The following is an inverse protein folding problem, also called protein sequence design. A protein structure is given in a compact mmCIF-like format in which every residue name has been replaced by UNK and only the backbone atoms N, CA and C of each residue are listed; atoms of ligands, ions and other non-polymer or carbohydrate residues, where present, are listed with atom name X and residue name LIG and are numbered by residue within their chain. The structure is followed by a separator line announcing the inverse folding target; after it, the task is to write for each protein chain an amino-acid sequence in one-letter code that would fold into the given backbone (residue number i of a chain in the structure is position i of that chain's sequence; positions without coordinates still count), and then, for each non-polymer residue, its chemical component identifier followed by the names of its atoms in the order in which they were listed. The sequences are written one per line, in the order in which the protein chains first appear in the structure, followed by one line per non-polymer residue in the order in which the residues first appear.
data_IF_841456921943
#
_entry.id   IF_841456921943
#
_cell.length_a   1.000
_cell.length_b   1.000
_cell.length_c   1.000
_cell.angle_alpha   90.00
_cell.angle_beta   90.00
_cell.angle_gamma   90.00
#
_symmetry.space_group_name_H-M   'P 1'
#
loop_
_entity.id
_entity.type
_entity.pdbx_description
1 polymer ?
#
# COMPACT_ATOMS: atom_id res chain seq x y z
N UNK A 1 11.68 0.51 16.93
CA UNK A 1 10.62 1.32 15.88
C UNK A 1 9.64 1.76 16.29
N UNK A 2 9.34 3.17 16.35
CA UNK A 2 7.42 3.78 16.64
C UNK A 2 6.99 3.54 15.11
N UNK A 3 6.08 2.54 14.91
CA UNK A 3 4.80 2.75 14.38
C UNK A 3 4.25 3.83 13.90
N UNK A 4 4.42 4.44 13.14
CA UNK A 4 3.95 5.78 12.44
C UNK A 4 2.11 5.72 12.86
N UNK A 5 1.52 5.21 13.30
CA UNK A 5 -0.25 5.19 13.43
C UNK A 5 -0.31 4.20 14.66
N UNK A 6 -0.38 4.95 15.98
CA UNK A 6 -0.53 3.84 16.93
C UNK A 6 -1.82 4.29 17.90
N UNK A 7 -3.16 3.02 17.59
CA UNK A 7 -4.14 3.41 18.15
C UNK A 7 -4.67 2.56 19.37
N UNK A 8 -3.98 3.15 20.54
CA UNK A 8 -3.83 2.06 21.92
C UNK A 8 -3.00 1.04 21.61
N UNK A 9 -3.04 0.10 21.72
CA UNK A 9 -2.68 -1.26 21.73
C UNK A 9 -2.56 -1.88 19.57
N UNK A 10 -3.44 -1.05 19.04
CA UNK A 10 -3.35 -1.26 17.76
C UNK A 10 -2.21 -0.45 16.73
N UNK A 11 -1.85 -0.72 15.58
CA UNK A 11 -1.10 -0.51 14.34
C UNK A 11 -2.24 -0.29 13.07
N UNK A 12 -1.71 0.91 12.75
CA UNK A 12 -2.86 0.77 11.62
C UNK A 12 -1.56 1.37 10.48
N UNK A 13 -1.78 0.31 9.34
CA UNK A 13 -1.33 0.52 8.07
C UNK A 13 -1.92 1.44 7.11
N UNK A 14 -1.56 2.51 7.05
CA UNK A 14 -3.12 3.14 5.90
C UNK A 14 -2.44 2.77 4.27
N UNK A 15 -3.40 2.47 3.85
CA UNK A 15 -3.22 2.58 2.10
C UNK A 15 -3.69 3.66 1.30
N UNK A 16 -3.35 4.32 0.12
CA UNK A 16 -4.02 4.80 -0.57
C UNK A 16 -3.96 4.19 -1.88
N UNK A 17 -4.71 4.88 -2.89
CA UNK A 17 -4.65 4.84 -4.16
C UNK A 17 -4.56 5.59 -5.17
N UNK A 18 -3.84 5.84 -6.31
CA UNK A 18 -3.77 6.81 -7.70
C UNK A 18 -5.32 6.31 -8.60
N UNK A 19 -5.94 7.51 -8.79
CA UNK A 19 -7.08 6.89 -9.67
C UNK A 19 -6.71 7.52 -10.78
N UNK A 20 -6.20 6.95 -12.13
CA UNK A 20 -5.64 6.98 -12.67
C UNK A 20 -6.63 7.71 -14.03
N UNK A 21 -8.15 6.82 -13.78
CA UNK A 21 -9.41 7.39 -14.96
C UNK A 21 -9.66 9.04 -14.77
N UNK A 22 -9.17 9.64 -13.81
CA UNK A 22 -9.67 10.90 -13.47
C UNK A 22 -7.87 11.64 -13.22
N UNK A 23 -8.63 13.22 -13.67
CA UNK A 23 -7.75 14.43 -13.27
C UNK A 23 -8.23 15.72 -12.60
N UNK A 24 -7.52 16.11 -12.07
CA UNK A 24 -7.64 17.26 -11.38
C UNK A 24 -7.57 18.12 -12.15
N UNK A 25 -8.65 19.31 -12.59
CA UNK A 25 -8.72 20.68 -13.38
C UNK A 25 -7.79 21.59 -13.34
N UNK A 26 -7.81 21.57 -11.66
CA UNK A 26 -6.35 23.08 -11.67
C UNK A 26 -4.79 22.76 -12.31
N UNK A 27 -4.44 21.26 -11.78
CA UNK A 27 -3.28 20.58 -11.84
C UNK A 27 -2.97 19.77 -12.42
N UNK A 28 -3.58 18.80 -13.78
CA UNK A 28 -3.64 17.71 -14.55
C UNK A 28 -3.35 16.58 -13.90
N UNK A 29 -3.07 16.57 -12.99
CA UNK A 29 -2.35 15.19 -12.01
C UNK A 29 -4.04 14.38 -11.43
N UNK A 30 -3.45 12.98 -11.65
CA UNK A 30 -4.19 12.27 -11.08
C UNK A 30 -4.55 12.20 -9.38
N UNK A 31 -6.21 12.02 -9.15
CA UNK A 31 -5.98 12.08 -7.89
C UNK A 31 -5.87 11.37 -7.35
N UNK A 32 -4.93 11.39 -5.76
CA UNK A 32 -4.60 10.05 -4.37
C UNK A 32 -5.71 10.07 -3.54
N UNK A 33 -6.83 8.72 -3.25
CA UNK A 33 -7.96 8.51 -2.46
C UNK A 33 -7.18 7.52 -1.46
N UNK A 34 -8.07 7.41 -0.19
CA UNK A 34 -7.67 7.01 0.68
C UNK A 34 -8.32 5.08 0.41
N UNK A 35 -7.38 4.50 1.05
CA UNK A 35 -8.00 2.93 0.43
C UNK A 35 -8.23 2.34 1.84
N UNK A 36 -8.46 1.32 1.68
CA UNK A 36 -8.29 0.13 2.84
C UNK A 36 -7.47 0.28 3.79
N UNK A 37 -7.59 0.40 5.10
CA UNK A 37 -6.37 0.42 6.17
C UNK A 37 -6.41 -1.05 7.09
N UNK A 38 -5.61 -1.10 6.99
CA UNK A 38 -4.82 -2.36 7.73
C UNK A 38 -4.84 -2.05 9.23
N UNK A 39 -5.48 -2.70 10.26
CA UNK A 39 -5.32 -2.56 11.59
C UNK A 39 -5.26 -3.81 12.37
N UNK A 40 -3.90 -3.59 12.76
CA UNK A 40 -3.21 -5.03 13.30
C UNK A 40 -2.34 -5.07 14.55
N UNK A 41 -2.93 -5.83 15.36
CA UNK A 41 -1.51 -6.11 16.11
C UNK A 41 -0.21 -6.56 16.56
N UNK A 42 0.31 -7.07 15.34
CA UNK A 42 1.16 -7.26 14.89
C UNK A 42 1.65 -7.11 13.54
N UNK A 43 3.37 -6.88 13.05
CA UNK A 43 3.51 -6.62 12.05
C UNK A 43 3.74 -7.74 11.04
N UNK A 44 3.38 -8.92 11.28
CA UNK A 44 3.75 -10.44 10.67
C UNK A 44 3.60 -10.32 9.31
N UNK A 45 3.93 -10.89 8.31
CA UNK A 45 3.99 -11.40 7.09
C UNK A 45 2.23 -11.86 7.04
N UNK A 46 2.15 -12.60 8.22
CA UNK A 46 0.84 -13.33 8.08
C UNK A 46 -0.17 -12.33 8.13
N UNK A 47 0.08 -11.80 9.16
CA UNK A 47 -1.39 -10.44 9.36
C UNK A 47 -1.80 -9.51 7.86
N UNK A 48 -0.33 -9.09 7.48
CA UNK A 48 -0.56 -8.39 5.65
C UNK A 48 -0.95 -9.65 5.13
N UNK A 49 -0.46 -10.57 4.95
CA UNK A 49 -0.99 -11.63 3.87
C UNK A 49 -2.47 -11.40 3.68
N UNK A 50 -3.46 -11.76 4.76
CA UNK A 50 -4.57 -11.63 5.31
C UNK A 50 -5.32 -10.37 4.75
N UNK A 51 -4.67 -9.53 5.03
CA UNK A 51 -5.04 -7.97 4.57
C UNK A 51 -5.12 -7.76 3.33
N UNK A 52 -3.66 -8.51 2.91
CA UNK A 52 -3.45 -8.13 0.87
C UNK A 52 -4.31 -9.18 -0.09
N UNK A 53 -5.02 -10.29 0.70
CA UNK A 53 -5.90 -11.40 -0.12
C UNK A 53 -7.26 -10.85 0.28
N UNK A 54 -7.65 -10.29 1.05
CA UNK A 54 -8.84 -9.57 0.98
C UNK A 54 -8.68 -8.40 -0.03
N UNK A 55 -7.70 -7.69 0.04
CA UNK A 55 -7.67 -6.49 -0.97
C UNK A 55 -7.94 -7.37 -2.50
N UNK A 56 -7.04 -8.09 -2.52
CA UNK A 56 -7.00 -8.98 -3.89
C UNK A 56 -8.29 -9.59 -4.35
N UNK A 57 -8.92 -10.67 -3.75
CA UNK A 57 -10.22 -10.99 -3.87
C UNK A 57 -11.32 -9.68 -4.27
N UNK A 58 -10.55 -8.66 -4.31
CA UNK A 58 -12.06 -7.53 -4.82
C UNK A 58 -11.75 -6.50 -6.25
N UNK A 59 -10.69 -7.20 -6.69
CA UNK A 59 -9.58 -6.66 -7.95
C UNK A 59 -9.97 -7.58 -8.93
N UNK A 60 -10.21 -6.97 -10.03
CA UNK A 60 -10.43 -8.16 -11.13
C UNK A 60 -8.97 -8.17 -11.27
N UNK A 61 -8.47 -9.99 -12.61
CA UNK A 61 -7.61 -10.22 -12.85
C UNK A 61 -6.74 -8.92 -13.78
N UNK A 62 -7.40 -8.49 -14.56
CA UNK A 62 -6.58 -6.97 -15.51
C UNK A 62 -6.28 -6.04 -14.46
N UNK A 63 -6.78 -5.86 -13.37
CA UNK A 63 -6.60 -4.81 -12.07
C UNK A 63 -5.06 -5.16 -11.60
N UNK A 64 -5.25 -6.69 -10.89
CA UNK A 64 -3.83 -7.67 -10.70
C UNK A 64 -2.30 -7.25 -11.45
N UNK A 65 -3.04 -7.51 -12.71
CA UNK A 65 -1.75 -7.26 -13.58
C UNK A 65 -1.10 -6.07 -13.89
N UNK A 66 -1.86 -4.93 -13.74
CA UNK A 66 -1.65 -3.28 -13.79
C UNK A 66 -1.00 -2.83 -12.61
N UNK A 67 -1.24 -3.81 -11.77
CA UNK A 67 -1.19 -3.28 -10.40
C UNK A 67 0.64 -2.97 -9.88
N UNK A 68 0.22 -1.13 -9.56
CA UNK A 68 1.91 -1.04 -9.32
C UNK A 68 1.43 -0.97 -7.96
N UNK A 69 2.59 -1.80 -6.68
CA UNK A 69 2.77 -1.08 -4.90
C UNK A 69 3.66 -0.68 -4.86
N UNK A 70 3.68 0.43 -4.34
CA UNK A 70 4.43 1.63 -3.61
C UNK A 70 4.84 1.35 -2.31
N UNK A 71 5.61 0.61 -1.47
CA UNK A 71 5.76 0.67 -0.34
C UNK A 71 7.45 1.03 0.62
N UNK A 72 7.17 0.99 1.80
CA UNK A 72 8.48 1.15 2.98
C UNK A 72 9.40 0.22 2.74
N UNK A 73 10.15 0.43 3.32
CA UNK A 73 11.33 -0.91 3.51
C UNK A 73 10.59 -2.41 4.38
N UNK A 74 9.77 -2.21 5.47
CA UNK A 74 9.14 -3.39 5.88
C UNK A 74 9.08 -4.47 5.60
N UNK A 75 10.27 -5.33 5.52
CA UNK A 75 10.58 -6.63 4.79
C UNK A 75 9.12 -7.83 5.23
N UNK A 76 8.26 -7.29 6.32
CA UNK A 76 7.09 -8.32 6.53
C UNK A 76 6.07 -8.14 5.40
N UNK A 77 6.00 -6.68 5.36
CA UNK A 77 5.09 -6.21 3.91
C UNK A 77 5.22 -6.83 2.57
N UNK A 78 6.72 -6.36 2.37
CA UNK A 78 7.02 -6.90 1.13
C UNK A 78 7.07 -8.11 0.69
N UNK A 79 7.26 -8.89 1.68
CA UNK A 79 7.49 -10.50 1.67
C UNK A 79 5.46 -10.65 0.93
N UNK A 80 4.86 -10.08 2.19
CA UNK A 80 3.09 -10.79 1.97
C UNK A 80 2.54 -10.24 0.32
N UNK A 81 3.50 -8.91 0.11
CA UNK A 81 2.67 -8.20 -1.50
C UNK A 81 3.14 -9.43 -2.31
N UNK A 82 4.78 -10.36 -2.80
CA UNK A 82 4.92 -10.96 -3.35
C UNK A 82 3.70 -12.44 -3.04
N UNK A 83 3.63 -12.78 -1.82
CA UNK A 83 2.88 -13.66 -2.03
C UNK A 83 1.56 -13.20 -2.64
N UNK A 84 0.74 -12.31 -2.59
CA UNK A 84 -0.49 -12.15 -3.02
C UNK A 84 -0.72 -11.07 -4.28
N UNK A 85 0.62 -10.78 -4.83
CA UNK A 85 0.34 -10.25 -5.89
C UNK A 85 1.72 -10.74 -6.82
N UNK A 86 1.70 -11.63 -6.99
CA UNK A 86 2.86 -12.11 -7.77
C UNK A 86 3.04 -11.52 -9.53
N UNK A 87 2.52 -10.74 -9.73
CA UNK A 87 2.66 -10.31 -11.11
C UNK A 87 2.60 -8.43 -11.11
N UNK A 88 2.81 -8.18 -10.10
CA UNK A 88 2.48 -6.41 -9.33
C UNK A 88 3.83 -5.96 -9.81
N UNK A 89 4.58 -5.07 -9.85
CA UNK A 89 5.51 -4.49 -10.22
C UNK A 89 5.66 -3.64 -8.62
N UNK A 90 6.55 -3.97 -8.28
CA UNK A 90 6.36 -3.61 -6.39
C UNK A 90 7.79 -2.25 -6.54
N UNK A 91 8.19 -1.34 -5.94
CA UNK A 91 8.46 -0.15 -5.97
C UNK A 91 8.73 0.31 -4.55
N UNK A 92 10.18 0.86 -4.00
CA UNK A 92 10.60 0.94 -2.57
C UNK A 92 10.38 2.63 -3.04
N UNK A 93 9.44 3.52 -1.72
CA UNK A 93 8.89 4.66 -1.58
C UNK A 93 10.21 5.44 -1.94
N UNK A 94 10.99 6.46 -2.75
CA UNK A 94 12.39 6.99 -2.86
C UNK A 94 11.95 8.20 -2.35
N UNK A 95 10.74 8.82 -1.70
CA UNK A 95 10.45 9.72 -1.21
C UNK A 95 11.38 9.67 0.45
N UNK A 96 11.21 8.15 1.01
CA UNK A 96 11.49 7.91 2.57
C UNK A 96 12.88 7.62 2.31
N UNK A 97 13.71 7.59 1.39
CA UNK A 97 14.98 7.37 1.34
C UNK A 97 15.84 8.66 0.91
N UNK A 98 15.07 10.05 0.69
CA UNK A 98 15.41 11.27 0.52
C UNK A 98 14.84 12.26 1.82
N UNK A 99 14.18 11.73 2.20
CA UNK A 99 13.53 12.35 3.66
C UNK A 99 13.76 11.81 4.65
N UNK A 100 14.15 11.69 5.43
CA UNK A 100 14.33 10.76 7.54
C UNK A 100 13.09 10.90 7.83
N UNK A 101 11.56 10.53 7.39
CA UNK A 101 10.65 10.62 7.91
C UNK A 101 9.73 9.30 7.49
N UNK A 102 9.57 8.47 8.32
CA UNK A 102 8.89 6.95 8.21
C UNK A 102 7.22 6.87 8.22
N UNK A 103 7.07 7.41 7.04
CA UNK A 103 5.23 7.49 6.50
C UNK A 103 4.88 6.67 5.78
N UNK A 104 4.67 5.11 6.02
CA UNK A 104 4.30 4.34 5.38
C UNK A 104 3.22 4.86 4.44
N UNK A 105 3.35 4.96 3.08
CA UNK A 105 2.33 4.68 2.51
C UNK A 105 2.66 3.69 1.36
N UNK A 106 1.40 2.96 1.57
CA UNK A 106 1.10 1.89 0.53
C UNK A 106 0.59 2.46 -0.64
N UNK A 107 0.77 2.67 -1.36
CA UNK A 107 0.59 3.08 -3.08
C UNK A 107 -0.07 2.01 -3.86
N UNK A 108 -1.32 1.55 -3.49
CA UNK A 108 -2.07 0.85 -4.81
C UNK A 108 -2.23 1.11 -6.13
N UNK A 109 -1.63 1.50 -7.15
CA UNK A 109 -1.68 2.55 -7.98
C UNK A 109 -3.06 1.11 -9.40
N UNK A 110 -4.03 1.24 -9.44
CA UNK A 110 -4.91 0.40 -10.37
C UNK A 110 -5.21 1.61 -11.65
N UNK A 111 -5.16 0.81 -12.50
CA UNK A 111 -5.22 1.57 -14.24
C UNK A 111 -6.02 1.32 -14.41
#
# INVERSE_FOLDING_TARGET
MDKTYNLGDFHVTPTVFKVLSVKKRPTDVHPIMFGPNCIHTNSSTKAYSAFLHDVADNLTDNQLQLLTIDTDEELAFKIAIKLCFPGSTHVLCTRHLTKTQTVTYSLVSIK
#
